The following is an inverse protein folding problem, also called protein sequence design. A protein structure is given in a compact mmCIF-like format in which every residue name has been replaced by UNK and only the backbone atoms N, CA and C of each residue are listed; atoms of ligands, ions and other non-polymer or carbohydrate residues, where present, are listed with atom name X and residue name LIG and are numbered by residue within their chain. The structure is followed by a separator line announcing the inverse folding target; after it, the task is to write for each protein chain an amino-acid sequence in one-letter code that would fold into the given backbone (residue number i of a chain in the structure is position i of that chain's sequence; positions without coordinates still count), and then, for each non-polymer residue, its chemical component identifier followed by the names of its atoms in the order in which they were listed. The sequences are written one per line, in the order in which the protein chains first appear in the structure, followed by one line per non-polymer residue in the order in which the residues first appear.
data_IF_440580614312
#
_entry.id   IF_440580614312
#
_cell.length_a   1.000
_cell.length_b   1.000
_cell.length_c   1.000
_cell.angle_alpha   90.00
_cell.angle_beta   90.00
_cell.angle_gamma   90.00
#
_symmetry.space_group_name_H-M   'P 1'
#
loop_
_entity.id
_entity.type
_entity.pdbx_description
1 polymer ?
#
# COMPACT_ATOMS: atom_id res chain seq x y z
N UNK A 1 33.08 6.09 -7.89
CA UNK A 1 31.62 5.69 -8.27
C UNK A 1 32.05 4.17 -8.72
N UNK A 2 32.34 3.18 -8.12
CA UNK A 2 32.18 1.59 -9.19
C UNK A 2 31.20 1.51 -9.50
N UNK A 3 31.20 0.69 -10.73
CA UNK A 3 30.14 0.19 -11.48
C UNK A 3 28.43 0.16 -10.30
N UNK A 4 29.16 -1.26 -9.49
CA UNK A 4 27.96 -1.67 -8.89
C UNK A 4 27.33 -0.49 -7.76
N UNK A 5 28.19 0.41 -7.72
CA UNK A 5 27.43 1.72 -6.57
C UNK A 5 27.15 2.57 -7.75
N UNK A 6 26.98 2.51 -8.71
CA UNK A 6 26.44 3.10 -9.70
C UNK A 6 25.15 2.92 -10.12
N UNK A 7 25.33 1.54 -10.13
CA UNK A 7 23.75 0.20 -10.44
C UNK A 7 22.68 0.31 -9.05
N UNK A 8 23.37 0.24 -8.03
CA UNK A 8 22.48 0.54 -6.37
C UNK A 8 22.09 1.91 -6.57
N UNK A 9 22.68 3.08 -6.52
CA UNK A 9 21.88 4.11 -6.50
C UNK A 9 20.83 4.41 -8.24
N UNK A 10 21.04 3.83 -9.16
CA UNK A 10 19.83 4.06 -9.83
C UNK A 10 19.23 2.76 -9.84
N UNK A 11 18.69 1.74 -9.02
CA UNK A 11 17.68 0.86 -8.76
C UNK A 11 17.31 1.52 -7.63
N UNK A 12 18.03 2.67 -6.67
CA UNK A 12 17.60 3.40 -5.44
C UNK A 12 16.41 4.37 -6.33
N UNK A 13 16.87 5.07 -7.16
CA UNK A 13 15.82 5.85 -7.83
C UNK A 13 14.81 5.39 -8.46
N UNK A 14 14.75 4.20 -9.18
CA UNK A 14 13.86 3.75 -10.16
C UNK A 14 12.59 3.13 -9.36
N UNK A 15 13.10 2.41 -8.19
CA UNK A 15 12.20 2.07 -7.57
C UNK A 15 11.38 2.83 -7.03
N UNK A 16 11.84 4.09 -6.40
CA UNK A 16 11.20 5.04 -5.12
C UNK A 16 10.24 5.76 -6.31
N UNK A 17 10.79 6.09 -7.83
CA UNK A 17 9.79 6.37 -8.73
C UNK A 17 8.85 5.96 -8.88
N UNK A 18 8.76 4.29 -9.35
CA UNK A 18 7.97 3.17 -9.75
C UNK A 18 6.93 3.20 -8.52
N UNK A 19 7.19 3.06 -6.82
CA UNK A 19 6.10 2.68 -5.65
C UNK A 19 5.75 4.14 -5.78
N UNK A 20 6.25 5.26 -5.89
CA UNK A 20 5.44 6.72 -6.29
C UNK A 20 4.24 7.03 -7.54
N UNK A 21 4.32 5.97 -8.74
CA UNK A 21 4.03 6.11 -9.26
C UNK A 21 2.63 5.05 -9.49
N UNK A 22 2.94 4.08 -8.67
CA UNK A 22 1.83 2.98 -8.27
C UNK A 22 0.34 3.85 -7.82
N UNK A 23 0.49 4.61 -7.01
CA UNK A 23 -0.51 5.38 -6.25
C UNK A 23 -1.57 6.23 -7.21
N UNK A 24 -0.95 6.21 -8.37
CA UNK A 24 -1.69 7.03 -9.76
C UNK A 24 -2.79 6.01 -10.74
N UNK A 25 -2.32 4.90 -11.09
CA UNK A 25 -3.26 4.25 -12.10
C UNK A 25 -4.42 4.22 -11.77
N UNK A 26 -4.98 3.60 -10.70
CA UNK A 26 -6.41 2.65 -10.23
C UNK A 26 -7.30 4.12 -10.07
N UNK A 27 -7.05 5.71 -9.24
CA UNK A 27 -7.44 6.75 -9.40
C UNK A 27 -7.48 7.27 -10.68
N UNK A 28 -6.99 7.33 -11.39
CA UNK A 28 -6.84 7.47 -13.19
C UNK A 28 -8.05 7.03 -13.45
N UNK A 29 -7.82 5.63 -13.45
CA UNK A 29 -8.89 4.44 -13.95
C UNK A 29 -10.12 4.63 -13.53
N UNK A 30 -10.47 4.85 -12.67
CA UNK A 30 -11.78 5.08 -11.85
C UNK A 30 -12.25 6.63 -12.16
N UNK A 31 -11.25 7.75 -12.88
CA UNK A 31 -11.81 8.78 -13.18
C UNK A 31 -12.21 8.75 -14.94
N UNK A 32 -11.26 8.20 -15.37
CA UNK A 32 -11.71 7.72 -16.81
C UNK A 32 -12.90 7.19 -16.98
N UNK A 33 -13.20 5.78 -16.34
CA UNK A 33 -14.33 5.03 -16.12
C UNK A 33 -15.37 5.43 -15.44
N UNK A 34 -15.61 6.63 -14.90
CA UNK A 34 -16.59 6.90 -14.09
C UNK A 34 -16.94 6.49 -12.89
N UNK A 35 -16.46 5.36 -12.56
CA UNK A 35 -16.88 4.24 -11.57
C UNK A 35 -16.12 3.69 -10.89
N UNK A 36 -16.48 3.39 -9.76
CA UNK A 36 -15.05 1.94 -9.22
C UNK A 36 -15.27 1.29 -9.30
N UNK A 37 -16.57 0.06 -9.88
CA UNK A 37 -16.66 -0.67 -9.94
C UNK A 37 -15.77 -2.01 -10.87
N UNK A 38 -15.71 -3.00 -10.07
CA UNK A 38 -14.53 -4.12 -10.61
C UNK A 38 -13.55 -3.65 -9.45
N UNK A 39 -13.73 -3.08 -8.24
CA UNK A 39 -12.74 -3.09 -7.20
C UNK A 39 -13.30 -2.71 -5.57
N UNK A 40 -12.49 -3.58 -4.43
CA UNK A 40 -13.24 -3.23 -3.25
C UNK A 40 -13.11 -2.07 -2.67
N UNK A 41 -14.07 -1.54 -1.83
CA UNK A 41 -13.79 -0.27 -1.20
C UNK A 41 -12.58 -0.68 -0.19
N UNK A 42 -12.43 -1.87 0.31
CA UNK A 42 -11.77 -2.27 1.41
C UNK A 42 -10.65 -2.05 1.14
N UNK A 43 -9.68 -1.84 0.19
CA UNK A 43 -8.36 -1.65 0.14
C UNK A 43 -7.93 -0.16 0.31
N UNK A 44 -8.76 0.64 -0.32
CA UNK A 44 -8.55 2.29 -0.21
C UNK A 44 -8.79 3.06 1.26
N UNK A 45 -10.22 1.97 2.08
CA UNK A 45 -10.33 1.83 2.89
C UNK A 45 -8.94 2.16 4.12
N UNK A 46 -8.42 0.92 4.14
CA UNK A 46 -7.29 0.30 4.75
C UNK A 46 -6.16 1.39 4.35
N UNK A 47 -5.65 1.88 3.13
CA UNK A 47 -4.72 2.47 2.78
C UNK A 47 -4.39 3.76 3.38
N UNK A 48 -5.62 4.46 3.94
CA UNK A 48 -5.81 6.07 4.37
C UNK A 48 -5.44 5.51 5.81
N UNK A 49 -5.61 4.49 6.83
CA UNK A 49 -5.22 3.84 7.86
C UNK A 49 -3.95 3.41 7.86
N UNK A 50 -3.30 3.16 6.78
CA UNK A 50 -2.01 2.60 6.65
C UNK A 50 -1.15 3.76 6.44
N UNK A 51 -0.99 4.47 5.59
CA UNK A 51 -0.48 6.14 5.21
C UNK A 51 -0.80 6.86 5.91
N UNK A 52 -1.64 6.80 6.51
CA UNK A 52 -2.04 8.26 7.94
C UNK A 52 -0.72 7.82 9.26
N UNK A 53 -0.98 6.34 9.41
CA UNK A 53 -0.05 5.69 10.80
C UNK A 53 1.88 5.83 9.83
N UNK A 54 1.85 5.68 8.87
CA UNK A 54 3.09 6.16 8.23
C UNK A 54 3.34 7.77 8.53
N UNK A 55 2.50 8.38 8.30
CA UNK A 55 2.73 10.05 7.98
C UNK A 55 3.04 10.30 9.08
N UNK A 56 2.54 9.71 10.27
CA UNK A 56 2.29 9.83 12.07
C UNK A 56 4.16 9.30 12.39
N UNK A 57 4.26 7.84 12.07
CA UNK A 57 5.66 7.96 12.48
C UNK A 57 6.62 8.77 11.76
N UNK A 58 6.51 8.96 10.29
CA UNK A 58 7.95 9.57 9.89
C UNK A 58 7.52 11.13 10.74
N UNK A 59 6.71 11.80 10.44
CA UNK A 59 6.74 13.37 11.41
C UNK A 59 7.15 13.21 12.61
N UNK A 60 6.95 11.80 13.76
CA UNK A 60 7.07 12.04 14.54
C UNK A 60 8.56 12.07 14.91
N UNK A 61 9.23 10.89 14.32
CA UNK A 61 10.75 10.49 14.68
C UNK A 61 11.31 11.93 13.47
N UNK A 62 11.02 12.14 12.76
CA UNK A 62 11.97 13.56 12.16
C UNK A 62 11.92 15.00 13.07
N UNK A 63 10.39 15.43 13.28
CA UNK A 63 10.55 16.20 14.27
C UNK A 63 10.52 16.40 15.85
N UNK A 64 9.49 15.44 16.07
CA UNK A 64 9.12 15.37 17.76
C UNK A 64 10.83 15.63 18.61
N UNK A 65 11.64 16.02 19.27
CA UNK A 65 12.51 16.35 20.22
C UNK A 65 12.52 14.94 20.97
N UNK A 66 11.00 15.26 21.56
CA UNK A 66 10.69 14.27 22.85
C UNK A 66 10.54 12.83 21.94
N UNK A 67 10.19 12.50 21.01
CA UNK A 67 10.24 10.70 20.40
C UNK A 67 12.05 10.97 19.97
N UNK A 68 12.83 11.60 19.74
CA UNK A 68 14.30 11.53 19.37
C UNK A 68 14.83 11.24 20.68
N UNK A 69 14.57 11.95 21.75
CA UNK A 69 15.29 12.14 23.26
C UNK A 69 15.38 10.18 23.55
N UNK A 70 13.74 10.15 23.70
CA UNK A 70 13.06 8.94 24.00
C UNK A 70 14.02 7.47 23.13
N UNK A 71 13.69 7.75 21.88
CA UNK A 71 14.45 6.62 21.15
C UNK A 71 16.18 7.01 21.64
N UNK A 72 16.77 7.71 21.66
CA UNK A 72 18.53 7.62 21.62
C UNK A 72 18.32 7.12 23.34
N UNK A 73 17.78 7.57 24.53
CA UNK A 73 18.34 6.04 25.13
C UNK A 73 17.98 5.12 25.32
N UNK A 74 17.03 4.25 24.68
CA UNK A 74 16.90 3.29 24.16
C UNK A 74 18.01 2.54 23.02
N UNK A 75 18.55 3.64 22.35
CA UNK A 75 19.22 2.80 21.34
C UNK A 75 20.61 3.47 21.07
N UNK A 76 21.39 4.01 22.11
CA UNK A 76 22.58 4.01 22.66
C UNK A 76 22.70 5.17 21.89
N UNK A 77 22.25 5.74 22.41
CA UNK A 77 22.52 7.66 21.92
C UNK A 77 22.48 7.62 20.54
N UNK A 78 21.53 6.59 19.82
CA UNK A 78 21.86 7.10 18.07
C UNK A 78 20.27 7.65 17.81
N UNK A 79 20.63 8.39 16.98
CA UNK A 79 19.56 9.38 16.03
C UNK A 79 18.85 8.28 15.20
N UNK A 80 17.46 8.20 15.00
CA UNK A 80 16.83 7.85 14.33
C UNK A 80 16.60 8.13 12.53
N UNK A 81 16.89 6.86 11.82
CA UNK A 81 16.88 6.84 10.32
C UNK A 81 16.13 7.32 9.40
N UNK A 82 15.10 7.33 10.34
CA UNK A 82 13.86 9.01 8.94
C UNK A 82 14.55 9.98 8.46
N UNK A 83 14.77 10.08 7.54
CA UNK A 83 15.04 11.02 6.59
C UNK A 83 14.36 11.97 6.22
N UNK A 84 14.17 13.27 5.64
CA UNK A 84 13.13 14.43 5.00
C UNK A 84 12.30 13.85 3.62
N UNK A 85 13.27 13.14 2.71
CA UNK A 85 12.46 12.34 1.72
C UNK A 85 11.40 11.59 2.27
N UNK A 86 11.50 10.72 3.29
CA UNK A 86 10.54 9.87 3.63
C UNK A 86 9.18 10.33 4.37
N UNK A 87 9.63 11.60 5.41
CA UNK A 87 8.15 12.25 5.09
C UNK A 87 7.75 13.03 4.07
N UNK A 88 8.48 13.06 2.91
CA UNK A 88 7.59 13.64 1.64
C UNK A 88 6.76 12.46 0.91
N UNK A 89 7.23 11.72 1.22
CA UNK A 89 6.58 10.44 0.53
C UNK A 89 5.52 9.98 1.25
N UNK A 90 5.67 9.87 2.35
CA UNK A 90 4.31 10.02 3.41
C UNK A 90 3.17 10.84 3.56
N UNK A 91 3.65 11.72 3.06
CA UNK A 91 2.59 12.74 2.48
C UNK A 91 2.16 12.23 1.67
N UNK A 92 2.82 12.36 0.42
CA UNK A 92 2.50 12.54 -0.85
C UNK A 92 1.16 11.14 -0.82
N UNK A 93 1.92 10.12 -0.39
CA UNK A 93 0.89 8.91 -0.11
C UNK A 93 0.03 9.30 0.31
N UNK A 94 -0.25 9.82 1.42
CA UNK A 94 -1.77 10.09 2.46
C UNK A 94 -2.45 10.66 1.60
N UNK A 95 -1.99 11.44 0.43
CA UNK A 95 -2.75 12.75 -0.33
C UNK A 95 -3.70 11.66 -1.29
N UNK A 96 -2.74 10.87 -2.16
CA UNK A 96 -3.38 10.40 -3.23
C UNK A 96 -3.68 9.24 -2.41
N UNK A 97 -4.26 8.94 -1.22
CA UNK A 97 -4.56 7.24 -0.85
C UNK A 97 -6.05 7.98 -0.39
N UNK A 98 -5.79 9.56 0.05
CA UNK A 98 -7.33 9.96 0.43
C UNK A 98 -8.20 10.32 -0.80
N UNK A 99 -7.71 10.77 -1.82
CA UNK A 99 -7.85 11.35 -3.19
C UNK A 99 -8.64 9.74 -3.64
N UNK A 100 -7.99 8.68 -3.39
CA UNK A 100 -8.63 7.22 -4.16
C UNK A 100 -9.85 6.99 -3.37
N UNK A 101 -9.64 7.30 -1.55
CA UNK A 101 -10.44 6.65 -0.72
C UNK A 101 -11.53 7.87 -1.00
N UNK A 102 -11.82 9.34 -1.40
CA UNK A 102 -13.04 10.05 -1.33
C UNK A 102 -13.42 9.41 -2.92
N UNK A 103 -13.09 9.23 -3.89
CA UNK A 103 -13.93 8.27 -5.28
C UNK A 103 -14.70 7.48 -4.71
N UNK A 104 -14.26 6.36 -3.70
CA UNK A 104 -15.37 5.12 -3.35
C UNK A 104 -16.64 5.83 -2.58
N UNK A 105 -15.95 6.51 -1.05
CA UNK A 105 -17.00 6.56 -0.38
C UNK A 105 -17.55 8.31 -0.66
N UNK A 106 -17.56 9.00 -1.53
CA UNK A 106 -18.20 10.54 -2.20
C UNK A 106 -17.93 10.20 -3.69
N UNK A 107 -18.36 9.38 -4.30
CA UNK A 107 -18.77 9.28 -5.50
C UNK A 107 -19.58 10.44 -6.29
N UNK A 108 -20.55 11.03 -5.68
CA UNK A 108 -21.25 12.05 -6.06
C UNK A 108 -19.96 13.43 -6.40
N UNK A 109 -19.14 13.41 -5.41
CA UNK A 109 -17.96 14.73 -5.50
C UNK A 109 -17.56 14.50 -7.35
N UNK A 110 -17.32 13.61 -7.70
CA UNK A 110 -16.51 13.00 -8.92
C UNK A 110 -17.60 12.81 -10.07
N UNK A 111 -19.06 12.77 -9.62
CA UNK A 111 -19.59 12.64 -10.51
C UNK A 111 -19.85 10.93 -11.35
N UNK A 112 -19.43 10.15 -10.23
CA UNK A 112 -18.73 8.90 -10.44
C UNK A 112 -20.51 8.06 -10.43
N UNK A 113 -20.40 6.75 -10.97
CA UNK A 113 -21.92 6.14 -10.93
C UNK A 113 -21.20 5.28 -9.30
N UNK A 114 -23.00 5.50 -8.74
CA UNK A 114 -22.99 4.65 -7.11
C UNK A 114 -22.87 3.23 -6.79
N UNK A 115 -22.11 2.71 -6.01
CA UNK A 115 -21.48 1.21 -6.45
C UNK A 115 -22.47 1.04 -5.28
N UNK A 116 -23.09 -0.23 -5.66
CA UNK A 116 -23.99 -1.00 -5.16
C UNK A 116 -23.33 -1.06 -3.71
N UNK A 117 -21.70 -1.77 -2.93
CA UNK A 117 -21.77 -1.73 -1.86
C UNK A 117 -21.16 -1.07 -1.78
N UNK A 118 -20.98 0.26 -0.72
CA UNK A 118 -20.31 1.39 0.20
C UNK A 118 -19.49 0.99 0.92
N UNK A 119 -20.06 -0.14 1.73
CA UNK A 119 -19.55 -0.42 3.28
C UNK A 119 -18.23 -1.33 3.25
N UNK A 120 -17.30 -1.22 3.83
CA UNK A 120 -16.03 -2.52 4.11
C UNK A 120 -16.75 -3.62 4.56
N UNK A 121 -15.88 -4.52 4.38
CA UNK A 121 -16.30 -6.19 4.68
C UNK A 121 -15.91 -6.11 6.20
N UNK A 122 -16.70 -6.90 7.14
CA UNK A 122 -16.91 -7.07 8.50
C UNK A 122 -15.18 -7.59 9.14
N UNK A 123 -14.51 -8.40 8.20
CA UNK A 123 -12.91 -8.93 8.54
C UNK A 123 -12.24 -7.65 8.42
N UNK A 124 -12.55 -6.54 7.24
CA UNK A 124 -11.66 -4.67 7.42
C UNK A 124 -12.19 -3.85 8.28
N UNK A 125 -13.47 -3.93 8.55
CA UNK A 125 -14.22 -3.32 9.72
C UNK A 125 -12.88 -3.67 10.90
N UNK A 126 -13.09 -4.87 11.20
CA UNK A 126 -12.43 -5.60 12.37
C UNK A 126 -10.79 -5.36 13.24
N UNK A 127 -10.61 -5.16 11.55
CA UNK A 127 -8.88 -5.14 11.51
C UNK A 127 -8.85 -3.30 11.64
N UNK A 128 -9.32 -2.49 11.29
CA UNK A 128 -9.38 -1.57 11.78
C UNK A 128 -9.75 -1.29 12.67
N UNK A 129 -10.75 -1.72 13.38
CA UNK A 129 -11.55 -1.85 15.09
C UNK A 129 -10.27 -1.91 16.12
N UNK A 130 -9.73 -2.96 15.69
CA UNK A 130 -8.51 -3.53 16.39
C UNK A 130 -7.48 -2.34 16.48
N UNK A 131 -6.69 -2.07 15.12
CA UNK A 131 -5.89 -1.52 14.99
C UNK A 131 -5.59 -0.26 16.02
N UNK A 132 -7.22 0.71 15.95
CA UNK A 132 -7.53 1.96 16.37
C UNK A 132 -7.39 1.62 17.99
N UNK A 133 -8.01 0.33 18.64
CA UNK A 133 -7.89 0.22 19.78
C UNK A 133 -6.95 -0.26 20.38
N UNK A 134 -6.09 -0.75 20.14
CA UNK A 134 -4.64 -0.89 19.91
C UNK A 134 -4.15 0.09 20.59
N UNK A 135 -4.08 1.37 19.79
CA UNK A 135 -3.06 2.59 19.53
C UNK A 135 -4.06 3.45 20.90
N UNK A 136 -5.25 2.94 21.22
CA UNK A 136 -5.79 4.18 21.99
C UNK A 136 -5.30 3.59 23.68
N UNK A 137 -5.24 1.96 23.67
CA UNK A 137 -5.18 1.10 24.43
C UNK A 137 -3.16 1.61 25.63
N UNK A 138 -2.55 1.70 23.98
CA UNK A 138 -0.97 1.58 24.66
C UNK A 138 -0.95 3.46 25.05
N UNK A 139 -1.70 4.58 24.37
CA UNK A 139 -2.06 5.75 24.56
C UNK A 139 -2.95 5.96 26.46
N UNK A 140 -3.35 4.89 26.95
CA UNK A 140 -3.58 4.49 28.23
C UNK A 140 -2.82 4.12 29.10
N UNK A 141 -2.14 3.05 28.31
CA UNK A 141 -0.72 2.53 29.25
C UNK A 141 -0.04 3.68 29.67
N UNK A 142 0.61 4.51 28.93
CA UNK A 142 1.70 5.24 28.70
C UNK A 142 1.09 6.51 29.51
N UNK A 143 -0.10 7.15 29.37
CA UNK A 143 -0.61 8.29 29.84
C UNK A 143 -0.64 7.71 31.54
N UNK A 144 -0.63 6.49 31.60
CA UNK A 144 -1.41 6.21 33.41
C UNK A 144 0.57 5.84 33.95
N UNK A 145 1.60 6.31 33.48
CA UNK A 145 2.94 6.37 33.90
C UNK A 145 3.52 7.42 34.25
N UNK A 146 3.91 7.25 35.67
CA UNK A 146 4.03 8.44 36.33
C UNK A 146 4.93 9.47 36.36
N UNK A 147 5.08 10.91 36.07
CA UNK A 147 6.11 11.35 35.67
C UNK A 147 7.10 11.25 35.90
N UNK A 148 7.91 10.75 37.02
CA UNK A 148 8.89 10.26 37.66
C UNK A 148 9.55 8.64 36.52
N UNK A 149 8.76 8.08 35.79
CA UNK A 149 9.34 6.99 35.01
C UNK A 149 10.41 6.94 34.45
N UNK A 150 11.13 6.64 33.98
CA UNK A 150 12.22 6.50 33.14
C UNK A 150 12.08 5.98 32.08
N UNK A 151 12.04 6.79 30.95
CA UNK A 151 11.84 6.51 29.51
C UNK A 151 12.27 5.59 28.81
N UNK A 152 13.72 4.96 29.13
CA UNK A 152 14.46 4.12 28.96
C UNK A 152 13.95 2.83 28.83
N UNK A 153 13.67 2.56 30.61
CA UNK A 153 12.78 1.46 30.99
C UNK A 153 11.75 0.80 30.62
N UNK A 154 10.75 2.34 30.75
CA UNK A 154 9.23 2.20 31.48
C UNK A 154 8.52 2.45 29.39
N UNK A 155 7.35 2.61 29.59
CA UNK A 155 6.07 2.43 28.58
C UNK A 155 6.76 4.25 28.26
N UNK A 156 6.56 4.52 27.16
CA UNK A 156 6.80 6.15 26.55
C UNK A 156 6.33 6.53 25.33
N UNK A 157 6.31 7.70 24.88
CA UNK A 157 4.98 8.00 23.34
C UNK A 157 6.08 7.38 22.80
N UNK A 158 7.35 7.16 22.38
CA UNK A 158 7.93 6.90 22.05
C UNK A 158 7.12 4.53 21.23
N UNK A 159 6.50 4.43 22.63
CA UNK A 159 6.15 3.11 22.15
C UNK A 159 4.62 3.53 21.39
N UNK A 160 4.03 4.53 21.61
CA UNK A 160 3.03 4.70 21.17
C UNK A 160 3.08 4.91 19.44
N UNK A 161 4.22 5.68 18.88
CA UNK A 161 4.86 5.82 17.93
C UNK A 161 4.96 4.46 16.98
N UNK A 162 5.52 3.52 17.93
CA UNK A 162 6.16 2.04 17.31
C UNK A 162 4.47 0.98 17.06
N UNK A 163 3.75 1.41 18.08
CA UNK A 163 2.84 0.92 17.91
C UNK A 163 1.87 1.15 16.75
N UNK A 164 1.77 2.61 16.26
CA UNK A 164 1.63 3.68 14.84
C UNK A 164 1.86 2.75 14.18
N UNK A 165 3.27 2.83 13.75
CA UNK A 165 3.89 2.11 12.84
C UNK A 165 3.32 0.81 11.96
N UNK A 166 3.53 0.03 13.67
CA UNK A 166 2.50 -1.56 13.07
C UNK A 166 1.78 -1.39 12.34
N UNK A 167 0.30 -0.69 12.80
CA UNK A 167 -0.63 -0.64 12.09
C UNK A 167 -0.65 -0.45 10.62
N UNK A 168 0.52 0.27 10.48
CA UNK A 168 0.80 0.43 8.79
C UNK A 168 1.66 -0.82 8.02
N UNK A 169 2.36 -1.78 9.18
CA UNK A 169 2.62 -3.17 8.78
C UNK A 169 1.11 -4.15 8.52
N UNK A 170 0.43 -4.25 9.48
CA UNK A 170 -0.77 -4.87 9.59
C UNK A 170 -1.63 -4.48 8.53
N UNK A 171 -1.92 -3.25 7.89
CA UNK A 171 -2.49 -2.66 6.62
C UNK A 171 -1.73 -3.42 5.38
N UNK A 172 -0.51 -3.31 5.33
CA UNK A 172 0.30 -3.72 4.39
C UNK A 172 0.06 -5.15 3.80
N UNK A 173 0.33 -5.87 5.16
CA UNK A 173 -0.18 -7.29 4.69
C UNK A 173 -1.64 -7.68 4.60
N UNK A 174 -2.71 -6.97 4.88
CA UNK A 174 -4.14 -7.26 5.10
C UNK A 174 -4.89 -6.86 3.78
N UNK A 175 -4.99 -5.37 2.96
CA UNK A 175 -5.12 -4.82 2.41
C UNK A 175 -5.65 -4.93 1.15
N UNK A 176 -5.01 -6.41 0.65
CA UNK A 176 -5.11 -6.97 -0.65
C UNK A 176 -5.81 -7.92 -0.97
N UNK A 177 -6.29 -8.92 0.80
CA UNK A 177 -7.01 -10.00 0.72
C UNK A 177 -8.67 -9.85 0.08
N UNK A 178 -8.84 -8.85 0.39
CA UNK A 178 -10.59 -8.61 -0.42
C UNK A 178 -10.44 -8.59 -1.50
N UNK A 179 -9.44 -7.74 -2.18
CA UNK A 179 -9.70 -7.58 -3.74
C UNK A 179 -9.33 -9.17 -4.12
N UNK A 180 -8.77 -9.96 -3.80
CA UNK A 180 -7.76 -11.17 -4.18
C UNK A 180 -9.13 -12.47 -4.65
N UNK A 181 -10.08 -12.21 -3.07
CA UNK A 181 -11.47 -12.98 -2.71
C UNK A 181 -12.09 -12.65 -3.92
N UNK A 182 -12.49 -11.37 -3.99
CA UNK A 182 -13.21 -10.47 -5.07
C UNK A 182 -13.67 -10.86 -6.03
N UNK A 183 -11.58 -11.34 -6.67
CA UNK A 183 -11.40 -11.60 -8.33
C UNK A 183 -11.71 -12.98 -8.19
N UNK A 184 -11.73 -13.81 -7.22
CA UNK A 184 -11.55 -15.47 -7.51
C UNK A 184 -13.30 -15.46 -7.83
N UNK A 185 -13.79 -14.66 -6.69
CA UNK A 185 -15.82 -15.33 -6.80
C UNK A 185 -16.23 -14.90 -8.24
N UNK A 186 -15.89 -13.46 -8.50
CA UNK A 186 -16.05 -13.04 -9.80
C UNK A 186 -15.35 -13.55 -10.97
N UNK A 187 -14.39 -14.32 -11.06
CA UNK A 187 -13.96 -15.03 -11.73
C UNK A 187 -13.54 -14.00 -13.08
N UNK A 188 -12.94 -12.55 -12.40
CA UNK A 188 -12.69 -11.16 -13.06
C UNK A 188 -11.65 -10.08 -12.30
N UNK A 189 -10.85 -9.52 -12.99
CA UNK A 189 -10.30 -8.95 -13.11
C UNK A 189 -10.45 -7.47 -13.21
N UNK A 190 -11.89 -7.21 -14.02
CA UNK A 190 -12.15 -6.01 -15.24
C UNK A 190 -12.03 -5.15 -13.74
N UNK A 191 -11.62 -3.78 -14.33
CA UNK A 191 -11.76 -2.74 -13.05
C UNK A 191 -10.38 -2.36 -12.24
N UNK A 192 -9.83 -3.30 -11.86
CA UNK A 192 -8.66 -2.89 -11.26
C UNK A 192 -7.15 -2.71 -11.99
N UNK A 193 -7.12 -1.84 -11.51
CA UNK A 193 -5.78 -1.38 -12.96
C UNK A 193 -4.35 -2.42 -12.42
N UNK A 194 -3.80 -2.99 -13.52
CA UNK A 194 -2.72 -3.88 -13.05
C UNK A 194 -1.53 -3.23 -13.32
N UNK A 195 -1.35 -1.90 -14.00
CA UNK A 195 -0.08 -1.26 -14.03
C UNK A 195 0.18 -0.84 -13.00
N UNK A 196 -1.07 -0.79 -11.47
CA UNK A 196 -0.33 -0.23 -9.94
C UNK A 196 0.60 -1.35 -9.79
N UNK A 197 -0.17 -2.71 -10.03
CA UNK A 197 0.58 -3.67 -9.64
C UNK A 197 1.93 -4.06 -10.54
N UNK A 198 2.30 -4.02 -11.39
CA UNK A 198 3.14 -4.18 -12.48
C UNK A 198 4.11 -3.08 -11.56
N UNK A 199 4.17 -1.90 -11.10
CA UNK A 199 4.70 -0.70 -11.09
C UNK A 199 5.09 -1.03 -9.14
N UNK A 200 4.39 -1.95 -8.39
CA UNK A 200 4.57 -2.31 -6.94
C UNK A 200 5.87 -3.31 -6.72
N UNK A 201 5.29 -4.45 -8.38
CA UNK A 201 5.99 -5.35 -8.39
C UNK A 201 7.39 -4.93 -8.84
N UNK A 202 7.72 -4.16 -9.42
CA UNK A 202 8.82 -3.54 -10.13
C UNK A 202 9.25 -2.98 -9.52
N UNK A 203 9.27 -1.81 -8.29
CA UNK A 203 9.13 -1.49 -7.33
C UNK A 203 10.20 -2.28 -5.93
N UNK A 204 9.27 -3.32 -5.36
CA UNK A 204 9.62 -4.35 -4.96
C UNK A 204 11.39 -5.07 -5.41
N UNK A 205 11.16 -5.46 -6.60
CA UNK A 205 11.93 -6.16 -7.17
C UNK A 205 13.06 -5.63 -7.17
N UNK A 206 13.81 -4.22 -7.48
CA UNK A 206 14.62 -3.42 -7.51
C UNK A 206 15.37 -2.97 -6.66
N UNK A 207 14.18 -2.94 -5.44
CA UNK A 207 14.51 -2.46 -3.92
C UNK A 207 15.30 -3.78 -2.91
N UNK A 208 14.61 -5.05 -3.57
CA UNK A 208 15.93 -6.07 -3.24
C UNK A 208 16.82 -6.11 -4.12
N UNK A 209 16.90 -5.91 -5.32
CA UNK A 209 18.41 -5.95 -6.22
C UNK A 209 19.02 -5.23 -5.35
N UNK A 210 18.63 -3.85 -5.51
CA UNK A 210 19.20 -2.84 -4.68
C UNK A 210 20.51 -3.40 -3.51
N UNK A 211 19.06 -3.66 -2.80
CA UNK A 211 19.95 -4.11 -1.13
C UNK A 211 20.89 -5.42 -0.97
N UNK A 212 20.65 -6.43 -2.40
CA UNK A 212 21.61 -7.71 -2.77
C UNK A 212 22.94 -6.73 -2.96
N UNK A 213 23.04 -6.25 -3.75
CA UNK A 213 24.47 -5.32 -4.65
C UNK A 213 24.71 -4.37 -2.96
N UNK A 214 24.49 -3.64 -2.44
CA UNK A 214 24.79 -3.06 -1.26
C UNK A 214 25.37 -4.06 -0.35
N UNK A 215 25.13 -5.36 0.42
CA UNK A 215 25.07 -5.84 0.86
C UNK A 215 26.27 -6.98 0.47
N UNK A 216 26.42 -7.40 -0.82
CA UNK A 216 27.73 -7.75 -1.56
C UNK A 216 28.52 -6.69 -1.93
N UNK A 217 28.41 -5.03 -1.95
CA UNK A 217 29.94 -4.45 -1.25
C UNK A 217 30.24 -4.34 -0.30
N UNK A 218 29.34 -3.83 0.81
CA UNK A 218 29.98 -3.92 2.37
C UNK A 218 30.40 -5.84 3.21
N UNK A 219 30.45 -6.39 2.13
CA UNK A 219 30.54 -7.70 2.63
C UNK A 219 29.90 -8.46 3.73
N UNK A 220 28.79 -7.43 4.10
CA UNK A 220 28.08 -7.62 4.96
C UNK A 220 26.70 -8.15 4.69
N UNK A 221 26.21 -9.17 5.21
CA UNK A 221 24.56 -9.64 4.80
C UNK A 221 23.64 -9.52 6.20
N UNK A 222 24.46 -8.72 7.18
CA UNK A 222 23.84 -7.98 7.91
C UNK A 222 22.51 -7.38 7.78
N UNK A 223 22.50 -6.27 6.74
CA UNK A 223 22.03 -5.50 5.88
C UNK A 223 20.62 -6.52 5.87
N UNK A 224 20.94 -7.69 5.41
CA UNK A 224 19.42 -8.46 4.52
C UNK A 224 18.54 -9.02 5.84
N UNK A 225 19.55 -9.48 6.83
CA UNK A 225 18.68 -10.00 8.22
C UNK A 225 18.43 -9.35 9.52
N UNK A 226 19.04 -7.93 9.40
CA UNK A 226 18.88 -7.07 10.18
C UNK A 226 17.76 -6.01 10.56
N UNK A 227 17.44 -5.96 9.37
CA UNK A 227 15.55 -5.32 9.05
C UNK A 227 14.40 -6.47 8.21
N UNK A 228 14.27 -7.29 9.23
CA UNK A 228 13.38 -8.03 9.10
C UNK A 228 11.71 -7.27 8.27
N UNK A 229 11.62 -6.25 9.07
CA UNK A 229 10.88 -5.49 8.82
C UNK A 229 10.27 -4.98 7.29
N UNK A 230 11.82 -4.59 6.43
CA UNK A 230 11.77 -4.34 5.07
C UNK A 230 11.67 -5.39 4.60
N UNK A 231 12.55 -6.37 4.86
CA UNK A 231 12.34 -7.59 4.39
C UNK A 231 11.07 -8.30 4.09
N UNK A 232 9.95 -7.97 4.83
CA UNK A 232 8.74 -8.69 4.85
C UNK A 232 8.14 -8.13 4.45
N UNK A 233 8.10 -6.52 4.06
CA UNK A 233 7.16 -5.50 3.73
C UNK A 233 6.98 -5.54 2.09
N UNK A 234 8.31 -5.87 1.63
CA UNK A 234 8.89 -5.73 -0.04
C UNK A 234 7.95 -7.13 -0.24
N UNK A 235 8.43 -8.07 0.21
CA UNK A 235 8.48 -9.85 -0.22
C UNK A 235 6.71 -9.43 0.10
N UNK A 236 6.02 -9.24 0.84
CA UNK A 236 4.52 -9.82 0.88
C UNK A 236 3.99 -8.50 0.06
N UNK A 237 4.35 -7.62 -0.59
CA UNK A 237 3.75 -6.59 -1.66
C UNK A 237 3.66 -7.59 -2.98
N UNK A 238 4.99 -8.14 -3.41
CA UNK A 238 5.22 -8.60 -4.51
C UNK A 238 4.63 -10.39 -4.40
N UNK A 239 4.44 -11.04 -3.39
CA UNK A 239 3.51 -12.22 -3.19
C UNK A 239 1.98 -11.78 -3.82
N UNK A 240 1.66 -10.84 -3.23
CA UNK A 240 0.28 -10.44 -3.55
C UNK A 240 0.36 -9.89 -5.29
N UNK A 241 1.37 -9.24 -5.73
CA UNK A 241 1.28 -8.73 -6.76
C UNK A 241 1.50 -10.07 -8.07
N UNK A 242 2.49 -10.89 -7.57
CA UNK A 242 2.20 -11.78 -8.14
C UNK A 242 0.84 -13.08 -7.98
N UNK A 243 0.00 -12.57 -7.47
CA UNK A 243 -1.09 -13.58 -7.18
C UNK A 243 -1.92 -12.41 -7.76
N UNK A 244 -2.12 -11.35 -8.38
CA UNK A 244 -3.08 -10.48 -9.12
C UNK A 244 -2.51 -10.82 -10.31
N UNK A 245 -1.12 -10.80 -10.86
CA UNK A 245 -0.74 -11.03 -12.15
C UNK A 245 -1.21 -12.61 -12.39
N UNK A 246 -1.05 -13.44 -11.74
CA UNK A 246 -1.52 -14.49 -11.58
C UNK A 246 -3.16 -15.11 -12.24
N UNK A 247 -3.91 -13.86 -11.41
CA UNK A 247 -5.21 -13.81 -11.95
C UNK A 247 -5.48 -13.36 -12.93
N UNK A 248 -4.87 -12.09 -13.50
CA UNK A 248 -4.85 -11.08 -14.34
C UNK A 248 -4.55 -12.11 -15.63
N UNK A 249 -3.40 -12.43 -15.81
CA UNK A 249 -2.94 -12.94 -16.86
C UNK A 249 -3.26 -14.31 -17.04
N UNK A 250 -3.17 -15.74 -16.24
CA UNK A 250 -2.91 -16.70 -16.37
C UNK A 250 -4.65 -17.45 -16.38
N UNK A 251 -5.59 -17.01 -15.21
CA UNK A 251 -6.89 -17.29 -15.12
C UNK A 251 -7.59 -16.64 -15.54
N UNK A 252 -7.75 -15.46 -15.44
CA UNK A 252 -8.85 -14.79 -16.17
C UNK A 252 -9.02 -13.99 -17.67
N UNK A 253 -7.47 -14.22 -18.04
CA UNK A 253 -7.61 -13.80 -19.34
C UNK A 253 -8.60 -13.76 -20.40
N UNK A 254 -9.25 -14.31 -20.47
CA UNK A 254 -10.71 -15.35 -21.21
C UNK A 254 -11.83 -14.54 -21.63
N UNK A 255 -11.99 -13.52 -20.67
CA UNK A 255 -13.48 -13.06 -20.20
C UNK A 255 -13.72 -11.56 -21.00
N UNK A 256 -12.35 -11.37 -21.71
CA UNK A 256 -12.52 -10.33 -22.97
C UNK A 256 -12.52 -10.88 -24.48
N UNK A 257 -12.29 -12.25 -24.77
CA UNK A 257 -11.98 -12.80 -26.18
C UNK A 257 -13.86 -12.85 -26.73
N UNK A 258 -14.33 -13.85 -25.67
CA UNK A 258 -15.63 -14.14 -25.38
C UNK A 258 -16.65 -13.38 -25.78
N UNK A 259 -16.60 -11.78 -25.35
CA UNK A 259 -17.61 -10.67 -25.35
C UNK A 259 -17.08 -10.22 -26.75
N UNK A 260 -15.60 -9.90 -27.04
CA UNK A 260 -15.69 -9.23 -28.68
C UNK A 260 -16.46 -10.44 -29.25
N UNK A 261 -16.42 -11.54 -29.63
CA UNK A 261 -17.09 -12.43 -30.54
C UNK A 261 -18.91 -12.09 -30.45
N UNK A 262 -19.40 -12.13 -29.01
CA UNK A 262 -20.82 -11.76 -28.72
C UNK A 262 -21.19 -10.67 -29.59
N UNK A 263 -20.31 -9.61 -29.44
CA UNK A 263 -20.39 -8.58 -29.30
C UNK A 263 -20.23 -8.15 -31.35
N UNK A 264 -19.56 -8.58 -31.54
CA UNK A 264 -19.49 -8.78 -33.28
C UNK A 264 -20.64 -9.58 -34.08
N UNK A 265 -20.70 -10.91 -33.49
CA UNK A 265 -22.01 -11.46 -33.76
C UNK A 265 -22.98 -10.91 -33.13
N UNK A 266 -24.01 -10.37 -32.19
CA UNK A 266 -24.81 -9.41 -32.13
C UNK A 266 -24.89 -8.36 -33.15
N UNK A 267 -23.50 -7.66 -33.49
CA UNK A 267 -23.49 -6.67 -35.07
C UNK A 267 -24.05 -7.40 -35.94
N UNK A 268 -23.71 -8.25 -36.55
CA UNK A 268 -23.79 -9.26 -37.53
C UNK A 268 -24.86 -9.42 -37.81
N UNK A 269 -25.77 -9.79 -36.58
CA UNK A 269 -27.11 -10.08 -36.78
C UNK A 269 -28.15 -9.05 -36.88
N UNK A 270 -27.53 -7.44 -36.43
CA UNK A 270 -28.44 -6.50 -36.36
C UNK A 270 -28.17 -5.85 -38.07
N UNK A 271 -26.82 -6.44 -38.49
CA UNK A 271 -26.65 -5.72 -40.10
C UNK A 271 -27.59 -6.91 -41.28
N UNK A 272 -27.82 -8.20 -40.57
CA UNK A 272 -28.65 -8.97 -41.58
C UNK A 272 -29.70 -8.82 -41.80
N UNK A 273 -30.15 -8.42 -40.31
CA UNK A 273 -31.96 -8.09 -40.25
C UNK A 273 -32.20 -6.56 -41.06
N UNK A 274 -31.36 -5.71 -40.97
CA UNK A 274 -31.61 -4.76 -41.55
C UNK A 274 -31.43 -4.76 -43.44
N UNK A 275 -31.04 -5.56 -44.03
CA UNK A 275 -30.59 -5.76 -45.06
C UNK A 275 -31.97 -6.92 -46.11
N UNK A 276 -32.66 -7.22 -45.15
CA UNK A 276 -33.57 -7.87 -45.50
C UNK A 276 -34.91 -6.83 -45.73
N UNK A 277 -34.87 -5.81 -45.17
CA UNK A 277 -36.05 -4.93 -45.21
C UNK A 277 -36.02 -3.46 -46.04
#
# INVERSE_FOLDING_TARGET
MNFLEFLSALFGWVYTICWSLSFYPQAFLNFRRKSTGGTTVDFPFLNVLGFASYFIYTCAFYWSPAIRYQYALRHGHHTPTVAFNDVVFAVHALILTAILNTQYFLPSVWGFERPAVRRPSRFITGVFTGCITGVVLIIFVVASQPPSADPKTSWAWLDVIYVISYVKVIVTVVKYVPQLVQNTRNRSTKGWDISQILLDFAGGLLSIAQLGIDSYLQHDWSGVTGNPVKFFLGNVSMLYDLMFMGQHYCLYRHDSSKRDGERETLLERGESDRRLD
#
